data_IF_811078067200
#
_entry.id   IF_811078067200
#
_cell.length_a   1.000
_cell.length_b   1.000
_cell.length_c   1.000
_cell.angle_alpha   90.00
_cell.angle_beta   90.00
_cell.angle_gamma   90.00
#
_symmetry.space_group_name_H-M   'P 1'
#
loop_
_entity.id
_entity.type
_entity.pdbx_description
1 polymer ?
#
# COMPACT_ATOMS: atom_id res chain seq x y z
N UNK A 1 45.58 12.24 -19.70
CA UNK A 1 44.80 11.62 -18.37
C UNK A 1 45.18 12.29 -17.19
N UNK A 2 43.89 13.41 -16.08
CA UNK A 2 44.13 14.50 -15.26
C UNK A 2 43.91 13.28 -13.95
N UNK A 3 45.06 13.17 -13.11
CA UNK A 3 44.35 12.66 -11.63
C UNK A 3 43.34 13.94 -11.12
N UNK A 4 42.05 12.71 -10.99
CA UNK A 4 40.70 13.34 -10.48
C UNK A 4 40.86 12.48 -9.07
N UNK A 5 41.48 13.57 -8.32
CA UNK A 5 40.78 12.90 -6.61
C UNK A 5 39.86 11.81 -6.13
N UNK A 6 39.37 10.88 -6.27
CA UNK A 6 37.90 10.35 -5.88
C UNK A 6 38.01 10.41 -4.47
N UNK A 7 36.80 11.98 -4.22
CA UNK A 7 36.39 11.72 -2.95
C UNK A 7 35.57 10.82 -2.27
N UNK A 8 35.88 9.88 -1.27
CA UNK A 8 35.34 8.66 -1.04
C UNK A 8 34.98 8.75 -0.11
N UNK A 9 33.39 8.58 0.16
CA UNK A 9 32.33 8.15 0.76
C UNK A 9 31.57 7.08 1.36
N UNK A 10 32.29 6.55 0.90
CA UNK A 10 32.43 4.73 1.23
C UNK A 10 31.40 3.78 0.89
N UNK A 11 30.05 4.44 -0.25
CA UNK A 11 29.43 3.88 -0.83
C UNK A 11 29.40 3.47 -2.24
N UNK A 12 30.46 4.75 -2.76
CA UNK A 12 30.85 5.07 -4.27
C UNK A 12 31.63 5.35 -4.63
N UNK A 13 32.51 5.10 -5.55
CA UNK A 13 33.68 5.66 -6.16
C UNK A 13 34.05 6.05 -7.46
N UNK A 14 33.87 6.82 -8.06
CA UNK A 14 34.18 7.61 -9.61
C UNK A 14 35.35 7.04 -10.02
N UNK A 15 35.63 6.15 -10.82
CA UNK A 15 36.66 5.30 -11.30
C UNK A 15 37.35 5.90 -12.57
N UNK A 16 36.63 6.93 -13.45
CA UNK A 16 37.15 7.84 -14.34
C UNK A 16 35.82 8.62 -15.00
N UNK A 17 35.84 9.27 -15.88
CA UNK A 17 35.25 9.97 -17.13
C UNK A 17 35.39 9.50 -18.60
N UNK A 18 34.23 9.50 -19.63
CA UNK A 18 34.34 8.85 -20.42
C UNK A 18 35.25 10.18 -21.81
N UNK A 19 36.09 9.77 -22.11
CA UNK A 19 36.48 10.77 -22.71
C UNK A 19 35.90 11.72 -23.67
N UNK A 20 34.82 11.61 -23.97
CA UNK A 20 33.41 12.65 -24.35
C UNK A 20 33.45 13.90 -23.27
N UNK A 21 33.49 13.04 -21.76
CA UNK A 21 33.23 14.31 -21.09
C UNK A 21 31.72 14.25 -20.58
N UNK A 22 30.94 13.14 -21.47
CA UNK A 22 29.63 13.35 -20.82
C UNK A 22 29.31 12.02 -20.23
N UNK A 23 29.99 11.11 -19.72
CA UNK A 23 29.59 9.95 -18.74
C UNK A 23 30.21 9.77 -18.01
N UNK A 24 30.42 9.66 -16.32
CA UNK A 24 30.86 8.86 -15.40
C UNK A 24 30.99 7.67 -15.36
N UNK A 25 32.02 7.15 -14.87
CA UNK A 25 32.25 5.63 -14.58
C UNK A 25 32.52 5.70 -13.17
N UNK A 26 31.59 4.70 -12.54
CA UNK A 26 31.26 4.80 -11.59
C UNK A 26 31.34 2.90 -10.68
N UNK A 27 32.24 2.79 -10.01
CA UNK A 27 32.18 1.01 -9.09
C UNK A 27 31.84 1.92 -8.03
N UNK A 28 30.81 0.49 -7.76
CA UNK A 28 30.10 -0.15 -6.56
C UNK A 28 30.22 -1.32 -6.02
N UNK A 29 30.74 -0.90 -4.52
CA UNK A 29 31.41 -1.86 -3.97
C UNK A 29 29.88 -2.54 -2.84
N UNK A 30 28.76 -2.36 -3.16
CA UNK A 30 27.95 -2.53 -2.29
C UNK A 30 26.32 -2.91 -2.71
N UNK A 31 25.91 -3.10 -4.20
CA UNK A 31 24.70 -3.18 -4.58
C UNK A 31 24.44 -4.71 -3.93
N UNK A 32 23.57 -5.54 -3.66
CA UNK A 32 22.97 -6.47 -3.49
C UNK A 32 23.34 -7.34 -4.59
N UNK A 33 24.15 -8.41 -4.44
CA UNK A 33 24.30 -9.55 -5.55
C UNK A 33 22.51 -10.30 -5.06
N UNK A 34 21.88 -10.85 -6.27
CA UNK A 34 21.97 -11.24 -7.41
C UNK A 34 20.50 -10.95 -8.05
N UNK A 35 20.01 -11.07 -9.43
CA UNK A 35 20.71 -11.35 -10.49
C UNK A 35 20.64 -10.63 -11.16
N UNK A 36 22.02 -9.37 -11.61
CA UNK A 36 21.90 -8.70 -12.98
C UNK A 36 22.89 -8.28 -13.06
N UNK A 37 23.20 -8.78 -14.72
CA UNK A 37 24.57 -9.21 -15.71
C UNK A 37 25.04 -7.75 -15.69
N UNK A 38 26.83 -7.68 -15.78
CA UNK A 38 27.81 -7.47 -15.57
C UNK A 38 28.07 -6.33 -16.32
N UNK A 39 26.66 -5.56 -16.78
CA UNK A 39 26.51 -4.05 -17.24
C UNK A 39 26.50 -2.76 -16.37
N UNK A 40 28.17 -2.27 -16.49
CA UNK A 40 28.61 -0.62 -16.40
C UNK A 40 26.85 -0.02 -16.44
N UNK A 41 26.44 0.14 -15.29
CA UNK A 41 25.82 1.47 -15.27
C UNK A 41 25.80 2.53 -16.07
N UNK A 42 25.43 3.94 -16.73
CA UNK A 42 26.13 4.90 -17.37
C UNK A 42 24.90 5.81 -17.09
N UNK A 43 25.86 6.83 -16.37
CA UNK A 43 24.49 7.99 -15.53
C UNK A 43 25.08 9.52 -16.90
N UNK A 44 24.58 10.18 -17.18
CA UNK A 44 24.55 11.28 -18.23
C UNK A 44 25.33 12.16 -17.53
N UNK A 45 26.39 12.94 -17.34
CA UNK A 45 27.16 13.86 -16.73
C UNK A 45 26.67 15.23 -18.06
N UNK A 46 24.75 15.41 -17.23
CA UNK A 46 24.36 16.65 -18.59
C UNK A 46 23.92 17.74 -17.97
N UNK A 47 24.35 17.79 -16.27
CA UNK A 47 24.03 19.06 -15.35
C UNK A 47 22.36 18.72 -14.71
N UNK A 48 21.60 17.77 -15.70
CA UNK A 48 20.09 17.63 -15.35
C UNK A 48 20.33 16.80 -14.47
N UNK A 49 19.21 16.91 -13.47
CA UNK A 49 19.28 15.87 -12.35
C UNK A 49 18.39 15.13 -12.46
N UNK A 50 18.63 13.96 -12.10
CA UNK A 50 17.99 12.57 -12.20
C UNK A 50 18.02 11.99 -10.68
N UNK A 51 16.68 12.04 -10.21
CA UNK A 51 16.35 11.07 -8.65
C UNK A 51 15.68 10.15 -8.98
N UNK A 52 16.07 8.90 -9.20
CA UNK A 52 15.26 7.90 -9.76
C UNK A 52 14.35 6.93 -8.22
N UNK A 53 13.61 6.61 -8.30
CA UNK A 53 12.98 6.06 -7.25
C UNK A 53 12.87 5.02 -6.24
N UNK A 54 14.33 3.87 -7.12
CA UNK A 54 14.37 2.81 -6.43
C UNK A 54 15.76 3.25 -5.55
N UNK A 55 16.27 4.30 -5.54
CA UNK A 55 17.92 4.82 -5.25
C UNK A 55 17.72 5.74 -3.48
N UNK A 56 16.99 6.44 -3.53
CA UNK A 56 16.59 7.06 -2.20
C UNK A 56 15.80 7.35 -1.40
N UNK A 57 14.94 6.75 -1.58
CA UNK A 57 13.35 6.16 -0.85
C UNK A 57 12.58 4.83 -0.82
N UNK A 58 13.10 4.15 0.57
CA UNK A 58 12.56 2.93 0.35
C UNK A 58 10.99 2.54 1.47
N UNK A 59 10.82 3.55 1.83
CA UNK A 59 10.06 3.59 2.70
C UNK A 59 9.89 2.70 3.55
N UNK A 60 8.77 2.70 4.72
CA UNK A 60 8.83 1.12 5.78
C UNK A 60 7.78 0.41 4.76
N UNK A 61 7.89 -1.08 5.06
CA UNK A 61 7.17 -1.78 4.24
C UNK A 61 6.35 -2.80 5.07
N UNK A 62 6.28 -2.24 6.47
CA UNK A 62 5.24 -2.76 6.95
C UNK A 62 3.78 -2.43 7.11
N UNK A 63 3.20 -3.55 6.41
CA UNK A 63 1.57 -3.65 6.66
C UNK A 63 0.79 -4.01 7.94
N UNK A 64 0.42 -2.79 8.49
CA UNK A 64 -0.61 -3.75 9.46
C UNK A 64 -2.19 -4.09 8.94
N UNK A 65 -2.33 -5.62 9.55
CA UNK A 65 -2.91 -6.12 9.27
C UNK A 65 -4.06 -6.51 10.73
N UNK A 66 -5.35 -6.21 10.68
CA UNK A 66 -6.20 -6.44 11.57
C UNK A 66 -6.57 -7.46 11.67
N UNK A 67 -7.38 -8.70 12.36
CA UNK A 67 -8.17 -9.44 12.07
C UNK A 67 -9.10 -8.69 13.26
N UNK A 68 -10.91 -8.99 12.18
CA UNK A 68 -12.18 -8.02 13.10
C UNK A 68 -12.75 -9.14 13.72
N UNK A 69 -13.08 -10.38 12.54
CA UNK A 69 -13.43 -11.64 12.82
C UNK A 69 -12.87 -13.11 12.46
N UNK A 70 -13.78 -14.14 12.54
CA UNK A 70 -13.18 -15.40 12.17
C UNK A 70 -12.59 -15.63 10.92
N UNK A 71 -13.38 -14.90 9.98
CA UNK A 71 -13.34 -14.85 8.27
C UNK A 71 -13.00 -13.18 8.38
N UNK A 72 -13.03 -12.27 8.93
CA UNK A 72 -12.86 -11.10 8.38
C UNK A 72 -11.56 -10.48 8.83
N UNK A 73 -10.34 -10.56 8.02
CA UNK A 73 -8.66 -9.63 7.86
C UNK A 73 -9.13 -8.34 7.39
N UNK A 74 -8.89 -7.12 7.84
CA UNK A 74 -8.59 -5.84 7.10
C UNK A 74 -7.41 -5.47 7.57
N UNK A 75 -6.78 -4.74 6.00
CA UNK A 75 -6.19 -4.36 6.00
C UNK A 75 -5.95 -3.14 6.29
N UNK A 76 -5.21 -2.39 7.30
CA UNK A 76 -5.25 -1.17 7.66
C UNK A 76 -4.18 -0.40 7.34
N UNK A 77 -2.87 -1.11 7.05
CA UNK A 77 -1.63 -0.46 6.74
C UNK A 77 -1.61 0.39 5.70
N UNK A 78 -1.31 1.78 5.77
CA UNK A 78 -0.19 2.37 4.58
C UNK A 78 1.41 2.36 4.51
N UNK A 79 1.79 1.81 3.92
CA UNK A 79 3.38 1.31 4.01
C UNK A 79 4.01 2.78 3.64
N UNK A 80 5.54 2.90 4.49
CA UNK A 80 5.86 4.18 3.74
C UNK A 80 6.43 3.66 2.34
N UNK A 81 6.17 3.24 1.91
CA UNK A 81 7.00 2.52 0.62
C UNK A 81 5.62 2.94 -0.54
N UNK A 82 4.94 3.28 -0.41
CA UNK A 82 3.92 3.80 -1.13
C UNK A 82 4.00 4.75 -2.19
N UNK A 83 3.94 4.91 -3.62
CA UNK A 83 4.36 5.89 -4.47
C UNK A 83 4.20 7.03 -4.66
N UNK A 84 2.55 7.66 -3.81
CA UNK A 84 2.24 8.45 -3.36
C UNK A 84 3.43 9.75 -2.55
N UNK A 85 3.67 8.74 -1.50
CA UNK A 85 4.68 9.77 -0.85
C UNK A 85 6.29 9.79 -1.58
N UNK A 86 6.48 8.87 -2.46
CA UNK A 86 7.79 8.63 -3.36
C UNK A 86 7.85 10.24 -3.62
N UNK A 87 6.99 10.48 -4.73
CA UNK A 87 6.43 11.53 -5.39
C UNK A 87 6.79 12.62 -4.59
N UNK A 88 6.02 12.82 -4.02
CA UNK A 88 5.86 14.13 -2.83
C UNK A 88 7.41 14.41 -2.41
N UNK A 89 7.89 13.37 -2.16
CA UNK A 89 9.46 13.54 -1.48
C UNK A 89 10.35 14.07 -2.06
N UNK A 90 10.46 13.28 -4.03
CA UNK A 90 11.09 13.48 -5.03
C UNK A 90 10.82 14.69 -5.71
N UNK A 91 9.43 15.76 -5.59
CA UNK A 91 9.55 16.75 -5.95
C UNK A 91 9.59 17.50 -4.71
N UNK A 92 10.28 17.27 -4.32
CA UNK A 92 10.95 18.15 -2.34
C UNK A 92 12.70 18.11 -2.73
N UNK A 93 13.05 17.22 -3.01
CA UNK A 93 14.32 17.30 -3.56
C UNK A 93 14.55 17.69 -4.27
N UNK A 94 13.74 17.66 -5.43
CA UNK A 94 14.08 18.19 -6.85
C UNK A 94 13.74 19.85 -6.37
N UNK A 95 13.25 20.35 -5.61
CA UNK A 95 13.05 22.26 -5.83
C UNK A 95 14.67 22.55 -4.37
N UNK A 96 14.71 21.41 -3.54
CA UNK A 96 15.83 21.78 -2.32
C UNK A 96 17.22 21.17 -2.98
N UNK A 97 17.24 20.73 -4.27
CA UNK A 97 18.83 20.70 -4.67
C UNK A 97 19.36 22.18 -4.85
N UNK A 98 18.70 23.03 -4.89
CA UNK A 98 19.04 24.71 -5.13
C UNK A 98 19.83 25.01 -6.19
N UNK A 99 19.98 26.26 -6.61
CA UNK A 99 20.84 26.98 -7.61
C UNK A 99 19.21 27.10 -8.49
N UNK A 100 18.59 28.68 -8.72
CA UNK A 100 17.43 28.87 -9.13
C UNK A 100 17.99 29.82 -10.77
N UNK A 101 19.46 29.66 -10.66
CA UNK A 101 20.15 30.37 -11.63
C UNK A 101 21.54 29.98 -11.79
N UNK A 102 21.58 29.31 -13.29
CA UNK A 102 23.29 29.20 -13.58
C UNK A 102 23.69 30.05 -13.78
N UNK A 103 24.70 30.51 -12.71
CA UNK A 103 25.86 31.29 -12.66
C UNK A 103 27.05 31.27 -12.93
N UNK A 104 27.45 29.61 -13.79
CA UNK A 104 28.49 28.79 -14.32
C UNK A 104 28.88 29.80 -15.21
N UNK A 105 29.99 29.91 -15.47
CA UNK A 105 30.58 30.41 -17.05
C UNK A 105 30.40 29.46 -18.39
N UNK A 106 29.30 30.02 -19.28
CA UNK A 106 29.59 29.30 -20.29
C UNK A 106 30.67 28.16 -21.26
N UNK A 107 32.01 28.90 -20.75
CA UNK A 107 32.94 28.15 -20.90
C UNK A 107 33.21 27.31 -19.77
N UNK A 108 32.77 26.85 -18.89
CA UNK A 108 33.33 25.84 -17.50
C UNK A 108 31.94 24.79 -17.60
N UNK A 109 30.50 25.22 -18.71
CA UNK A 109 29.64 24.10 -18.46
C UNK A 109 29.62 23.25 -19.46
N UNK A 110 29.72 21.76 -19.55
CA UNK A 110 29.76 21.45 -20.96
C UNK A 110 28.61 21.06 -21.15
N UNK A 111 27.41 20.96 -20.35
CA UNK A 111 26.10 21.00 -20.78
C UNK A 111 25.28 22.58 -21.15
N UNK A 112 26.82 23.25 -20.91
CA UNK A 112 26.14 25.09 -21.71
C UNK A 112 25.09 25.97 -20.44
N UNK A 113 25.23 26.88 -20.56
CA UNK A 113 24.81 27.42 -19.23
C UNK A 113 22.90 27.15 -20.13
N UNK A 114 22.08 27.06 -18.72
CA UNK A 114 20.64 26.74 -19.53
C UNK A 114 20.30 27.36 -18.59
N UNK A 115 19.35 28.94 -18.81
CA UNK A 115 18.23 29.79 -17.96
C UNK A 115 17.16 28.96 -17.95
N UNK A 116 16.85 28.37 -18.26
CA UNK A 116 15.05 27.52 -17.99
C UNK A 116 15.72 26.26 -17.07
N UNK A 117 16.61 25.96 -16.95
CA UNK A 117 16.83 25.11 -16.12
C UNK A 117 16.14 25.38 -14.82
N UNK A 118 16.27 26.02 -13.71
CA UNK A 118 15.30 26.79 -12.21
C UNK A 118 13.73 26.18 -12.71
N UNK A 119 13.55 26.56 -14.10
CA UNK A 119 11.75 26.84 -14.76
C UNK A 119 11.41 25.17 -15.09
N UNK A 120 12.16 24.50 -15.77
CA UNK A 120 12.40 22.84 -15.80
C UNK A 120 11.94 22.24 -14.91
N UNK A 121 13.18 22.44 -13.65
CA UNK A 121 13.16 22.12 -12.52
C UNK A 121 11.90 22.00 -11.45
N UNK A 122 11.60 23.14 -11.50
CA UNK A 122 9.78 23.68 -11.01
C UNK A 122 8.97 22.96 -11.24
N UNK A 123 8.59 23.09 -12.84
CA UNK A 123 7.78 22.44 -13.95
C UNK A 123 7.89 20.69 -13.28
N UNK A 124 8.34 20.17 -13.36
CA UNK A 124 8.67 19.25 -13.32
C UNK A 124 8.28 18.43 -11.61
N UNK A 125 8.64 18.59 -10.59
CA UNK A 125 8.42 19.17 -9.46
C UNK A 125 7.25 19.63 -9.36
N UNK A 126 6.32 20.25 -9.61
CA UNK A 126 4.96 20.55 -9.93
C UNK A 126 4.10 19.22 -10.33
N UNK A 127 4.58 18.87 -11.69
CA UNK A 127 4.04 17.88 -12.67
C UNK A 127 4.20 16.76 -11.49
N UNK A 128 5.06 16.05 -10.35
CA UNK A 128 5.22 15.19 -9.91
C UNK A 128 4.38 15.51 -8.50
N UNK A 129 4.54 16.47 -7.79
CA UNK A 129 3.22 16.84 -6.60
C UNK A 129 2.01 16.94 -7.15
N UNK A 130 0.93 17.34 -8.59
CA UNK A 130 0.15 17.20 -9.32
C UNK A 130 -0.36 15.46 -9.31
N UNK A 131 0.59 15.01 -9.47
CA UNK A 131 0.90 13.08 -9.65
C UNK A 131 0.85 12.69 -8.13
N UNK A 132 1.35 12.91 -7.74
CA UNK A 132 0.80 12.57 -6.40
C UNK A 132 -0.29 12.65 -5.16
N UNK A 133 -0.31 13.91 -5.84
CA UNK A 133 -1.89 14.32 -5.19
C UNK A 133 -3.46 13.35 -6.02
N UNK A 134 -2.86 13.93 -7.33
CA UNK A 134 -3.93 12.43 -8.41
C UNK A 134 -3.24 12.08 -9.20
N UNK A 135 -3.09 10.68 -9.41
CA UNK A 135 -2.35 10.33 -10.61
C UNK A 135 -2.83 10.49 -11.60
N UNK A 136 -2.02 10.92 -12.90
CA UNK A 136 -2.33 11.06 -13.91
C UNK A 136 -1.76 10.42 -15.55
N UNK A 137 -1.74 9.02 -15.73
CA UNK A 137 -1.81 8.20 -16.46
C UNK A 137 -1.23 9.01 -17.96
N UNK A 138 -1.60 10.19 -18.23
CA UNK A 138 -1.84 10.35 -19.86
C UNK A 138 -0.13 11.51 -19.63
N UNK A 139 -0.15 11.92 -18.54
CA UNK A 139 1.22 12.96 -18.17
C UNK A 139 2.43 12.47 -17.34
N UNK A 140 2.03 10.76 -16.63
CA UNK A 140 3.17 10.52 -16.22
C UNK A 140 2.88 9.30 -16.02
N UNK A 141 3.15 8.59 -17.15
CA UNK A 141 2.94 6.92 -17.64
C UNK A 141 3.82 6.09 -16.95
N UNK A 142 4.67 6.91 -16.12
CA UNK A 142 6.10 5.88 -15.81
C UNK A 142 6.05 6.03 -14.64
N UNK A 143 5.25 6.54 -13.79
CA UNK A 143 5.29 7.14 -12.48
C UNK A 143 4.10 6.25 -12.07
N UNK A 144 4.21 5.64 -10.42
CA UNK A 144 3.55 4.76 -9.82
C UNK A 144 2.42 4.90 -9.55
N UNK A 145 1.01 3.93 -10.14
CA UNK A 145 -0.23 4.58 -9.99
C UNK A 145 -0.21 5.30 -8.43
N UNK A 146 -0.12 4.90 -7.46
CA UNK A 146 -0.59 5.10 -6.44
C UNK A 146 -0.89 6.76 -6.07
N UNK A 147 -1.79 7.77 -5.32
CA UNK A 147 -1.83 8.93 -5.31
C UNK A 147 -2.60 8.96 -3.38
N UNK A 148 -2.24 10.35 -3.36
CA UNK A 148 -2.46 10.58 -1.90
C UNK A 148 -4.33 10.61 -1.34
N UNK A 149 -5.06 10.96 -3.07
CA UNK A 149 -6.07 11.05 -2.79
C UNK A 149 -6.89 9.52 -3.00
N UNK A 150 -6.52 8.62 -3.03
CA UNK A 150 -6.68 7.13 -3.27
C UNK A 150 -6.59 6.45 -2.01
N UNK A 151 -5.18 6.58 -1.57
CA UNK A 151 -4.71 6.71 -0.08
C UNK A 151 -5.83 7.21 0.97
N UNK A 152 -5.99 8.48 0.91
CA UNK A 152 -6.99 9.17 1.72
C UNK A 152 -8.55 8.09 1.46
N UNK A 153 -8.92 7.85 0.43
CA UNK A 153 -10.37 6.80 0.56
C UNK A 153 -9.70 5.58 1.43
N UNK A 154 -8.27 5.16 0.96
CA UNK A 154 -8.16 3.73 1.67
C UNK A 154 -8.29 4.20 3.03
N UNK A 155 -7.92 4.55 3.92
CA UNK A 155 -7.91 5.44 5.01
C UNK A 155 -9.58 5.24 5.42
N UNK A 156 -10.15 5.96 5.03
CA UNK A 156 -11.81 6.31 4.61
C UNK A 156 -12.61 5.22 5.01
N UNK A 157 -12.06 4.51 3.73
CA UNK A 157 -13.30 2.96 4.06
C UNK A 157 -12.82 2.06 5.02
N UNK A 158 -10.89 1.95 5.54
CA UNK A 158 -10.95 1.34 6.10
C UNK A 158 -11.50 1.77 7.59
N UNK A 159 -11.93 2.76 8.12
CA UNK A 159 -12.39 3.52 9.24
C UNK A 159 -13.76 3.33 9.01
N UNK A 160 -14.42 3.36 8.18
CA UNK A 160 -15.22 3.24 8.12
C UNK A 160 -16.45 1.71 8.34
N UNK A 161 -15.39 0.64 7.86
CA UNK A 161 -15.40 -0.79 8.17
C UNK A 161 -14.95 -1.57 9.22
N UNK A 162 -13.90 -0.63 9.79
CA UNK A 162 -13.63 -0.67 11.38
C UNK A 162 -15.22 -0.57 12.28
N UNK A 163 -15.63 0.80 12.03
CA UNK A 163 -16.51 1.42 12.96
C UNK A 163 -17.94 0.50 12.71
N UNK A 164 -18.06 0.36 11.32
CA UNK A 164 -19.26 -1.20 10.91
C UNK A 164 -19.33 -2.44 11.67
N UNK A 165 -17.89 -2.92 11.98
CA UNK A 165 -17.89 -3.97 13.11
C UNK A 165 -17.38 -3.69 13.65
N UNK A 166 -17.32 -2.28 14.89
CA UNK A 166 -17.25 -2.52 16.18
C UNK A 166 -19.02 -2.34 16.64
N UNK A 167 -19.68 -1.47 15.49
CA UNK A 167 -21.35 -1.48 15.94
C UNK A 167 -22.12 -2.85 15.83
N UNK A 168 -21.42 -3.46 14.95
CA UNK A 168 -21.72 -5.30 14.75
C UNK A 168 -21.90 -5.61 15.88
N UNK A 169 -20.38 -5.96 16.40
CA UNK A 169 -19.87 -7.13 17.44
C UNK A 169 -20.29 -6.00 19.07
N UNK A 170 -21.04 -5.17 19.34
CA UNK A 170 -21.58 -4.72 20.60
C UNK A 170 -22.90 -4.64 20.53
N UNK A 171 -23.43 -4.80 19.29
CA UNK A 171 -25.46 -5.16 18.61
C UNK A 171 -25.10 -6.96 19.33
N UNK A 172 -24.04 -7.65 18.98
CA UNK A 172 -23.86 -8.97 19.00
C UNK A 172 -23.63 -9.49 20.91
N UNK A 173 -22.97 -8.63 21.17
CA UNK A 173 -22.39 -8.48 22.59
C UNK A 173 -24.01 -8.21 23.88
N UNK A 174 -24.93 -7.00 23.08
CA UNK A 174 -25.95 -6.77 23.57
C UNK A 174 -26.90 -8.39 24.11
N UNK A 175 -27.31 -8.28 22.47
CA UNK A 175 -27.83 -9.49 22.36
C UNK A 175 -27.47 -10.77 22.65
N UNK A 176 -26.52 -11.40 23.13
CA UNK A 176 -25.79 -12.36 24.18
C UNK A 176 -26.22 -11.94 25.53
N UNK A 177 -26.14 -10.62 25.87
CA UNK A 177 -26.42 -10.44 27.34
C UNK A 177 -28.17 -10.52 27.96
N UNK A 178 -28.52 -9.60 26.94
CA UNK A 178 -29.98 -10.06 27.05
C UNK A 178 -30.79 -11.56 26.90
N UNK A 179 -30.29 -12.30 26.06
CA UNK A 179 -30.15 -14.21 26.37
C UNK A 179 -29.81 -14.62 27.66
N UNK A 180 -28.33 -13.93 28.04
CA UNK A 180 -28.05 -14.39 29.24
C UNK A 180 -28.71 -13.71 30.25
N UNK A 181 -29.51 -12.60 30.56
CA UNK A 181 -30.03 -12.56 31.60
C UNK A 181 -31.35 -12.91 31.08
N UNK A 182 -31.52 -13.34 30.28
CA UNK A 182 -32.99 -14.23 30.02
C UNK A 182 -33.44 -15.63 30.68
N UNK A 183 -32.04 -16.05 30.36
CA UNK A 183 -31.86 -17.73 30.78
C UNK A 183 -31.74 -17.75 32.64
N UNK A 184 -30.78 -16.76 32.92
CA UNK A 184 -30.69 -16.58 34.34
C UNK A 184 -31.70 -15.94 35.19
N UNK A 185 -32.76 -15.50 34.36
CA UNK A 185 -33.85 -14.93 34.82
C UNK A 185 -35.33 -15.65 35.20
N UNK A 186 -35.20 -17.07 33.89
CA UNK A 186 -35.78 -17.95 33.53
C UNK A 186 -36.40 -18.76 34.53
N UNK A 187 -37.95 -18.94 34.76
CA UNK A 187 -38.50 -19.86 36.23
C UNK A 187 -37.94 -20.85 35.75
N UNK A 188 -37.94 -22.12 36.22
CA UNK A 188 -37.54 -23.36 36.53
C UNK A 188 -38.67 -24.03 36.32
N UNK A 189 -39.99 -23.01 36.71
CA UNK A 189 -41.43 -23.94 36.41
C UNK A 189 -41.67 -23.80 34.79
N UNK A 190 -41.13 -22.54 34.39
CA UNK A 190 -41.67 -22.14 32.92
C UNK A 190 -40.47 -22.93 32.28
N UNK A 191 -39.78 -23.07 32.47
CA UNK A 191 -38.31 -23.86 31.41
C UNK A 191 -38.95 -25.27 31.13
N UNK A 192 -38.79 -25.66 32.64
CA UNK A 192 -39.90 -27.12 32.56
C UNK A 192 -40.68 -27.44 31.94
N UNK A 193 -41.46 -26.53 31.72
CA UNK A 193 -43.48 -26.37 30.59
C UNK A 193 -42.80 -26.59 29.00
N UNK A 194 -42.01 -24.96 28.66
CA UNK A 194 -41.12 -24.87 27.90
C UNK A 194 -39.98 -26.21 27.09
N UNK A 195 -39.61 -27.08 28.20
CA UNK A 195 -39.03 -28.59 27.61
C UNK A 195 -40.22 -29.43 27.55
N UNK A 196 -41.53 -29.31 28.06
CA UNK A 196 -41.94 -30.52 28.05
C UNK A 196 -43.13 -30.04 26.81
N UNK A 197 -43.43 -29.22 26.51
CA UNK A 197 -43.74 -28.25 24.86
C UNK A 197 -42.95 -29.05 24.24
N UNK A 198 -41.93 -29.03 24.13
CA UNK A 198 -40.57 -29.00 22.88
C UNK A 198 -40.81 -30.59 22.41
N UNK A 199 -40.36 -31.67 23.64
CA UNK A 199 -41.04 -32.89 23.91
C UNK A 199 -41.75 -33.25 23.24
N UNK A 200 -42.90 -32.65 23.25
CA UNK A 200 -44.09 -33.04 22.29
C UNK A 200 -44.47 -32.70 21.31
N UNK A 201 -43.74 -31.21 20.95
CA UNK A 201 -43.97 -31.66 19.34
C UNK A 201 -42.63 -31.95 18.67
N UNK A 202 -41.80 -32.69 19.19
CA UNK A 202 -40.45 -33.30 18.75
C UNK A 202 -41.10 -34.48 18.61
N UNK A 203 -41.97 -35.40 19.38
CA UNK A 203 -43.04 -36.75 19.40
C UNK A 203 -43.70 -36.78 18.59
N UNK A 204 -44.40 -35.43 18.19
CA UNK A 204 -45.63 -35.42 16.81
C UNK A 204 -44.75 -35.38 15.69
N UNK A 205 -43.89 -34.83 15.29
CA UNK A 205 -42.81 -34.93 14.13
C UNK A 205 -42.53 -35.72 13.53
N UNK A 206 -41.81 -37.19 14.94
CA UNK A 206 -41.53 -38.61 14.68
C UNK A 206 -42.76 -39.24 14.17
N UNK A 207 -43.88 -38.54 14.99
CA UNK A 207 -45.19 -39.47 14.44
C UNK A 207 -45.80 -38.94 12.91
N UNK A 208 -45.18 -38.02 12.76
CA UNK A 208 -45.56 -36.99 11.35
C UNK A 208 -44.86 -37.89 10.23
N UNK A 209 -43.44 -38.02 10.73
CA UNK A 209 -42.71 -38.77 9.77
C UNK A 209 -42.79 -39.96 9.26
N UNK A 210 -43.35 -40.60 10.54
CA UNK A 210 -43.44 -42.30 10.50
C UNK A 210 -44.98 -42.33 9.75
N UNK A 211 -45.58 -41.52 9.76
CA UNK A 211 -46.98 -41.38 8.84
C UNK A 211 -46.48 -41.34 7.25
N UNK A 212 -45.83 -40.55 7.13
CA UNK A 212 -45.09 -40.17 5.61
C UNK A 212 -44.60 -41.69 5.37
N UNK A 213 -43.87 -42.01 5.69
CA UNK A 213 -42.80 -42.82 5.62
C UNK A 213 -43.58 -44.39 5.44
N UNK A 214 -44.63 -44.41 6.25
CA UNK A 214 -45.78 -45.43 5.45
C UNK A 214 -46.32 -44.95 4.50
N UNK A 215 -47.22 -44.05 4.38
CA UNK A 215 -47.83 -43.71 3.20
C UNK A 215 -46.76 -43.31 2.20
N UNK A 216 -45.21 -43.59 2.16
CA UNK A 216 -44.52 -44.24 0.62
C UNK A 216 -44.04 -45.62 0.35
N UNK A 217 -44.15 -45.98 1.56
CA UNK A 217 -44.48 -47.17 1.53
C UNK A 217 -45.41 -47.92 0.79
N UNK A 218 -46.85 -47.80 1.25
CA UNK A 218 -48.00 -48.52 0.55
C UNK A 218 -48.00 -47.57 -0.45
N UNK A 219 -47.35 -46.58 -1.14
CA UNK A 219 -47.36 -46.14 -2.76
C UNK A 219 -46.40 -47.03 -3.70
N UNK A 220 -45.50 -47.48 -2.69
CA UNK A 220 -44.44 -48.13 -3.67
C UNK A 220 -44.79 -49.79 -3.68
N UNK A 221 -45.68 -50.47 -3.18
CA UNK A 221 -46.19 -51.59 -2.74
C UNK A 221 -47.09 -51.70 -4.01
N UNK A 222 -47.58 -51.01 -4.68
CA UNK A 222 -48.84 -51.10 -5.63
C UNK A 222 -48.07 -51.71 -7.38
#
# INVERSE_FOLDING_TARGET
MGNIDPAYNGEYTVVGVADNGNRLIVKTNSFPKPPLTTASITYPANGKMSVSSTSYYQGDKLATDIRVDENTVLNIGITGEDGAFEKVIRALCMIAQGNLVDERNPMDAPDGVDANRALERVTEAMNLLDDALSHNNIKNSSESKSDLTQLNYKVGLNLKNVSTKITTQETLVKYLEDNIDGIEKMNPTEAAQLLQEQVTILEYSYAALSTVNSLSLMNYLK
#
